data_IF_928601693935
#
_entry.id   IF_928601693935
#
_cell.length_a   1.000
_cell.length_b   1.000
_cell.length_c   1.000
_cell.angle_alpha   90.00
_cell.angle_beta   90.00
_cell.angle_gamma   90.00
#
_symmetry.space_group_name_H-M   'P 1'
#
loop_
_entity.id
_entity.type
_entity.pdbx_description
1 polymer ?
#
# COMPACT_ATOMS: atom_id res chain seq x y z
N UNK A 1 -19.14 -60.45 -36.57
CA UNK A 1 -20.35 -61.00 -36.80
C UNK A 1 -20.78 -59.59 -36.90
N UNK A 2 -21.64 -59.79 -38.23
CA UNK A 2 -23.03 -58.96 -38.71
C UNK A 2 -22.92 -57.51 -38.72
N UNK A 3 -22.74 -56.69 -40.06
CA UNK A 3 -23.34 -56.32 -41.25
C UNK A 3 -24.31 -55.10 -41.03
N UNK A 4 -24.18 -54.19 -41.33
CA UNK A 4 -24.79 -53.39 -42.70
C UNK A 4 -24.90 -52.16 -42.71
N UNK A 5 -24.18 -51.54 -43.99
CA UNK A 5 -24.27 -50.22 -44.40
C UNK A 5 -26.05 -49.99 -44.97
N UNK A 6 -26.85 -48.95 -45.30
CA UNK A 6 -27.57 -49.02 -46.21
C UNK A 6 -27.20 -47.69 -46.76
N UNK A 7 -27.67 -47.02 -48.08
CA UNK A 7 -26.89 -46.92 -49.61
C UNK A 7 -26.64 -45.16 -49.81
N UNK A 8 -26.07 -44.76 -50.61
CA UNK A 8 -26.45 -43.38 -51.05
C UNK A 8 -27.21 -42.64 -51.37
N UNK A 9 -27.79 -41.65 -51.61
CA UNK A 9 -29.02 -40.76 -52.29
C UNK A 9 -28.38 -39.41 -53.08
N UNK A 10 -28.46 -39.32 -53.94
CA UNK A 10 -27.46 -38.49 -54.85
C UNK A 10 -29.20 -37.09 -54.80
N UNK A 11 -28.70 -35.93 -55.29
CA UNK A 11 -29.23 -34.59 -55.25
C UNK A 11 -30.01 -34.61 -56.20
N UNK A 12 -31.39 -33.49 -55.75
CA UNK A 12 -32.42 -33.41 -56.51
C UNK A 12 -32.54 -31.77 -56.60
N UNK A 13 -32.43 -31.44 -57.62
CA UNK A 13 -32.15 -29.64 -57.84
C UNK A 13 -34.16 -29.24 -58.15
N UNK A 14 -34.01 -27.69 -57.44
CA UNK A 14 -34.88 -27.42 -57.88
C UNK A 14 -36.07 -26.30 -57.63
N UNK A 15 -36.41 -24.85 -57.89
CA UNK A 15 -37.38 -24.31 -57.59
C UNK A 15 -37.52 -23.57 -55.93
N UNK A 16 -37.00 -22.15 -55.74
CA UNK A 16 -37.54 -20.90 -56.27
C UNK A 16 -38.68 -20.32 -55.36
N UNK A 17 -38.19 -19.12 -54.77
CA UNK A 17 -38.62 -17.71 -54.43
C UNK A 17 -39.12 -17.41 -53.16
N UNK A 18 -38.76 -16.30 -52.97
CA UNK A 18 -39.38 -15.23 -51.76
C UNK A 18 -38.92 -15.14 -50.24
N UNK A 19 -38.31 -14.39 -50.08
CA UNK A 19 -38.34 -13.33 -48.92
C UNK A 19 -37.96 -13.77 -47.72
N UNK A 20 -36.97 -12.85 -46.71
CA UNK A 20 -36.48 -12.86 -45.53
C UNK A 20 -37.47 -13.02 -44.31
N UNK A 21 -37.39 -13.20 -43.03
CA UNK A 21 -35.96 -13.16 -41.99
C UNK A 21 -35.95 -13.67 -41.19
N UNK A 22 -34.28 -13.68 -40.56
CA UNK A 22 -34.11 -13.73 -39.20
C UNK A 22 -32.31 -13.67 -38.89
N UNK A 23 -32.31 -13.00 -37.98
CA UNK A 23 -31.03 -13.24 -37.28
C UNK A 23 -30.29 -14.21 -37.23
N UNK A 24 -29.14 -14.40 -37.19
CA UNK A 24 -27.84 -14.91 -36.83
C UNK A 24 -26.34 -15.26 -37.10
N UNK A 25 -25.50 -14.63 -36.47
CA UNK A 25 -24.06 -14.98 -36.81
C UNK A 25 -23.29 -14.01 -36.95
N UNK A 26 -22.84 -12.89 -36.38
CA UNK A 26 -21.41 -12.19 -36.85
C UNK A 26 -19.93 -13.12 -35.82
N UNK A 27 -18.94 -13.53 -36.84
CA UNK A 27 -17.86 -14.30 -36.08
C UNK A 27 -17.22 -13.33 -35.62
N UNK A 28 -17.04 -13.69 -34.04
CA UNK A 28 -15.79 -13.22 -33.59
C UNK A 28 -14.20 -13.40 -33.42
N UNK A 29 -14.16 -12.32 -34.64
CA UNK A 29 -12.30 -12.75 -35.07
C UNK A 29 -11.54 -13.14 -33.86
N UNK A 30 -11.14 -13.96 -33.13
CA UNK A 30 -10.07 -13.58 -32.22
C UNK A 30 -8.50 -13.80 -32.33
N UNK A 31 -8.27 -13.23 -33.39
CA UNK A 31 -6.52 -12.67 -33.71
C UNK A 31 -6.88 -11.44 -33.69
N UNK A 32 -7.79 -10.17 -33.71
CA UNK A 32 -7.62 -9.18 -33.47
C UNK A 32 -6.97 -8.77 -32.15
N UNK A 33 -7.61 -9.88 -31.19
CA UNK A 33 -7.33 -9.62 -29.64
C UNK A 33 -6.25 -9.97 -28.84
N UNK A 34 -5.09 -10.46 -30.29
CA UNK A 34 -3.89 -10.97 -29.78
C UNK A 34 -2.56 -9.61 -30.47
N UNK A 35 -3.31 -9.24 -31.06
CA UNK A 35 -2.37 -7.57 -31.77
C UNK A 35 -2.33 -6.20 -30.38
N UNK A 36 -3.22 -6.61 -29.55
CA UNK A 36 -3.70 -5.35 -28.29
C UNK A 36 -2.78 -5.52 -27.24
N UNK A 37 -2.61 -7.03 -27.20
CA UNK A 37 -1.96 -7.31 -25.87
C UNK A 37 -0.08 -7.41 -26.10
N UNK A 38 0.41 -6.58 -26.61
CA UNK A 38 2.02 -6.42 -26.93
C UNK A 38 2.67 -5.31 -26.13
N UNK A 39 2.33 -4.56 -25.53
CA UNK A 39 3.06 -3.90 -24.17
C UNK A 39 3.16 -4.23 -22.90
N UNK A 40 3.13 -5.51 -22.31
CA UNK A 40 3.23 -6.36 -20.75
C UNK A 40 5.28 -6.90 -20.17
N UNK A 41 5.33 -5.89 -19.92
CA UNK A 41 7.00 -6.14 -19.78
C UNK A 41 7.60 -5.32 -18.66
N UNK A 42 7.64 -4.72 -17.64
CA UNK A 42 8.65 -4.37 -17.02
C UNK A 42 8.08 -4.70 -15.41
N UNK A 43 9.32 -4.73 -14.34
CA UNK A 43 9.26 -4.81 -13.52
C UNK A 43 8.42 -3.91 -12.80
N UNK A 44 7.51 -4.20 -11.71
CA UNK A 44 6.51 -3.14 -10.54
C UNK A 44 7.66 -2.46 -9.62
N UNK A 45 8.21 -1.86 -9.97
CA UNK A 45 9.27 -0.63 -8.98
C UNK A 45 8.40 0.87 -8.96
N UNK A 46 7.78 0.93 -7.81
CA UNK A 46 7.11 2.38 -7.06
C UNK A 46 6.14 3.58 -8.09
N UNK A 47 6.14 4.39 -7.19
CA UNK A 47 4.94 5.14 -7.33
C UNK A 47 5.42 6.39 -8.94
N UNK A 48 4.38 7.15 -9.02
CA UNK A 48 4.72 8.28 -10.10
C UNK A 48 4.89 8.25 -11.60
N UNK A 49 4.31 6.92 -11.99
CA UNK A 49 4.50 6.37 -13.38
C UNK A 49 2.91 6.96 -14.53
N UNK A 50 1.90 6.77 -13.85
CA UNK A 50 0.77 6.71 -14.55
C UNK A 50 -0.28 7.60 -14.98
N UNK A 51 0.08 8.88 -15.24
CA UNK A 51 -0.47 10.49 -15.24
C UNK A 51 -0.57 11.11 -16.74
N UNK A 52 0.43 10.24 -17.37
CA UNK A 52 0.71 10.88 -18.82
C UNK A 52 -0.04 10.57 -20.20
N UNK A 53 -1.15 10.78 -19.55
CA UNK A 53 -2.26 10.12 -20.65
C UNK A 53 -3.99 11.05 -20.53
N UNK A 54 -4.32 11.78 -19.67
CA UNK A 54 -5.73 11.67 -19.49
C UNK A 54 -6.33 13.04 -20.90
N UNK A 55 -7.00 12.83 -21.41
CA UNK A 55 -7.46 13.90 -22.61
C UNK A 55 -7.89 15.32 -22.08
N UNK A 56 -7.43 16.44 -22.53
CA UNK A 56 -7.61 17.64 -22.10
C UNK A 56 -8.97 18.42 -22.23
N UNK A 57 -9.87 17.16 -22.83
CA UNK A 57 -11.54 17.80 -22.81
C UNK A 57 -12.20 17.59 -21.19
N UNK A 58 -11.71 17.36 -20.12
CA UNK A 58 -11.74 17.62 -18.48
C UNK A 58 -10.89 18.64 -18.27
N UNK A 59 -9.70 19.18 -18.78
CA UNK A 59 -9.53 20.32 -18.16
C UNK A 59 -10.01 21.63 -18.57
N UNK A 60 -10.83 21.88 -18.28
CA UNK A 60 -11.42 22.58 -19.20
C UNK A 60 -12.93 22.95 -18.14
N UNK A 61 -12.68 22.93 -17.19
CA UNK A 61 -14.28 23.41 -16.38
C UNK A 61 -13.91 23.86 -14.67
N UNK A 62 -13.08 25.33 -14.59
CA UNK A 62 -12.28 25.61 -13.52
C UNK A 62 -13.63 25.62 -12.37
N UNK A 63 -13.16 24.43 -11.34
CA UNK A 63 -13.39 24.85 -10.24
C UNK A 63 -11.99 25.27 -9.16
N UNK A 64 -11.68 26.62 -9.36
CA UNK A 64 -10.37 26.64 -8.27
C UNK A 64 -10.73 26.91 -7.28
N UNK A 65 -11.83 26.02 -6.55
CA UNK A 65 -12.72 25.41 -5.21
C UNK A 65 -12.89 23.94 -5.17
N UNK A 66 -11.91 23.22 -4.57
CA UNK A 66 -12.51 21.75 -3.75
C UNK A 66 -13.51 21.99 -3.15
N UNK A 67 -14.90 21.36 -2.93
CA UNK A 67 -15.55 20.98 -1.65
C UNK A 67 -14.87 20.70 -0.34
N UNK A 68 -16.14 21.35 0.47
CA UNK A 68 -15.60 20.73 1.97
C UNK A 68 -15.83 19.19 2.00
N UNK A 69 -16.10 18.51 1.47
CA UNK A 69 -16.22 17.13 1.08
C UNK A 69 -14.96 16.64 0.62
N UNK A 70 -14.15 17.02 -0.38
CA UNK A 70 -12.66 16.62 -0.67
C UNK A 70 -11.78 17.20 0.43
N UNK A 71 -11.86 18.77 0.87
CA UNK A 71 -11.03 19.06 1.66
C UNK A 71 -11.05 18.30 3.29
N UNK A 72 -12.28 17.38 3.47
CA UNK A 72 -12.10 16.73 4.42
C UNK A 72 -11.86 15.00 3.88
N UNK A 73 -11.37 14.99 3.03
CA UNK A 73 -10.68 13.52 2.51
C UNK A 73 -9.44 14.24 2.46
N UNK A 74 -9.00 15.05 1.97
CA UNK A 74 -7.45 15.41 1.93
C UNK A 74 -6.85 15.55 3.69
N UNK A 75 -7.71 16.54 4.29
CA UNK A 75 -7.73 16.49 6.03
C UNK A 75 -7.47 15.14 6.57
N UNK A 76 -7.97 13.81 6.04
CA UNK A 76 -7.80 12.70 6.51
C UNK A 76 -6.75 11.97 6.40
N UNK A 77 -6.46 12.53 4.84
CA UNK A 77 -5.23 11.90 4.68
C UNK A 77 -3.90 12.66 5.08
N UNK A 78 -3.94 13.61 5.21
CA UNK A 78 -3.14 14.26 6.13
C UNK A 78 -2.42 13.53 7.58
N UNK A 79 -3.61 13.85 8.04
CA UNK A 79 -3.89 13.41 9.85
C UNK A 79 -3.07 11.83 9.26
N UNK A 80 -3.33 10.97 8.39
CA UNK A 80 -2.66 9.50 8.70
C UNK A 80 -1.24 10.17 8.12
N UNK A 81 -0.59 10.63 7.09
CA UNK A 81 0.53 11.11 7.15
C UNK A 81 1.36 11.76 8.34
N UNK A 82 0.33 12.04 8.88
CA UNK A 82 1.23 12.88 10.36
C UNK A 82 1.56 11.78 11.08
N UNK A 83 0.65 10.59 11.19
CA UNK A 83 0.74 9.09 12.25
C UNK A 83 2.04 8.67 11.59
N UNK A 84 2.12 8.28 9.91
CA UNK A 84 3.31 7.20 9.72
C UNK A 84 4.07 7.96 9.53
N UNK A 85 4.58 9.58 9.43
CA UNK A 85 5.73 10.21 9.75
C UNK A 85 6.07 10.03 10.90
N UNK A 86 5.70 9.68 12.12
CA UNK A 86 5.82 9.88 13.46
C UNK A 86 6.41 8.21 13.94
N UNK A 87 5.77 7.00 12.86
CA UNK A 87 6.34 6.04 12.98
C UNK A 87 8.18 5.96 12.42
N UNK A 88 7.70 6.17 11.52
CA UNK A 88 9.11 6.12 10.68
C UNK A 88 9.93 6.82 11.25
N UNK A 89 10.03 8.24 11.85
CA UNK A 89 11.03 9.06 12.54
C UNK A 89 11.37 8.04 13.39
N UNK A 90 10.58 7.65 14.51
CA UNK A 90 10.69 6.60 15.45
C UNK A 90 11.98 5.37 15.11
N UNK A 91 11.63 4.48 14.14
CA UNK A 91 13.05 3.85 13.31
C UNK A 91 14.17 4.70 13.00
N UNK A 92 13.59 5.84 12.13
CA UNK A 92 15.06 6.35 11.58
C UNK A 92 15.98 7.10 12.64
N UNK A 93 15.51 7.71 13.72
CA UNK A 93 16.31 8.01 15.09
C UNK A 93 17.26 6.30 15.37
N UNK A 94 16.80 5.46 15.11
CA UNK A 94 17.67 4.60 15.91
C UNK A 94 18.23 3.48 14.50
N UNK A 95 18.00 3.54 13.29
CA UNK A 95 18.44 2.70 12.58
C UNK A 95 18.49 2.98 10.99
N UNK A 96 17.94 4.33 10.76
CA UNK A 96 18.06 5.14 9.58
C UNK A 96 19.67 5.03 9.68
N UNK A 97 19.17 6.03 8.04
CA UNK A 97 21.19 6.18 7.46
C UNK A 97 21.01 7.74 8.20
N UNK A 98 22.37 8.09 9.06
CA UNK A 98 22.31 9.14 9.83
C UNK A 98 23.37 10.34 9.02
N UNK A 99 22.15 11.28 8.11
CA UNK A 99 22.64 12.64 7.26
C UNK A 99 22.01 13.51 7.82
N UNK A 100 21.99 14.96 7.10
CA UNK A 100 21.44 16.23 7.75
C UNK A 100 19.89 15.99 6.42
N UNK A 101 19.93 14.92 5.51
CA UNK A 101 18.39 14.94 4.97
C UNK A 101 16.74 14.89 5.31
N UNK A 102 16.84 14.00 6.45
CA UNK A 102 15.66 13.48 6.97
C UNK A 102 16.22 13.84 8.98
N UNK A 103 15.21 14.77 9.67
CA UNK A 103 15.56 15.26 11.30
C UNK A 103 15.64 13.57 11.88
N UNK A 104 16.57 13.06 12.91
CA UNK A 104 16.86 12.37 13.11
C UNK A 104 17.41 12.45 14.74
N UNK A 105 17.85 10.69 15.11
CA UNK A 105 18.41 10.63 16.43
C UNK A 105 20.06 10.99 15.90
N UNK A 106 20.87 9.77 16.73
CA UNK A 106 21.97 9.62 16.37
C UNK A 106 22.39 7.85 15.89
N UNK A 107 21.56 7.64 16.19
CA UNK A 107 21.34 6.43 15.85
C UNK A 107 21.56 4.78 16.94
N UNK A 108 21.41 3.77 16.51
CA UNK A 108 21.71 2.65 17.64
C UNK A 108 22.21 1.29 16.77
N UNK A 109 23.57 1.06 17.06
CA UNK A 109 24.48 0.64 15.85
C UNK A 109 23.69 -0.96 16.42
N UNK A 110 23.54 -1.31 17.59
CA UNK A 110 23.47 -2.65 17.84
C UNK A 110 22.17 -3.13 16.97
N UNK A 111 21.04 -2.11 17.36
CA UNK A 111 19.52 -2.09 16.73
C UNK A 111 19.46 -2.38 15.12
N UNK A 112 20.59 -1.32 14.70
CA UNK A 112 20.61 -1.39 12.73
C UNK A 112 20.94 -2.50 12.29
N UNK A 113 22.06 -2.83 13.52
CA UNK A 113 22.75 -4.13 13.18
C UNK A 113 21.78 -5.36 12.74
N UNK A 114 21.01 -5.39 13.93
CA UNK A 114 19.84 -6.54 13.79
C UNK A 114 19.20 -6.44 12.63
N UNK A 115 18.58 -5.06 12.57
CA UNK A 115 17.90 -4.91 11.16
C UNK A 115 18.27 -5.33 9.56
N UNK A 116 19.91 -5.09 9.86
CA UNK A 116 20.88 -5.36 8.34
C UNK A 116 21.11 -6.53 8.66
N UNK A 117 20.92 -7.28 9.52
CA UNK A 117 20.96 -8.99 9.59
C UNK A 117 20.02 -9.32 8.52
N UNK A 118 18.76 -9.16 8.68
CA UNK A 118 18.14 -9.80 7.99
C UNK A 118 17.64 -9.04 6.69
N UNK A 119 18.18 -7.75 6.04
CA UNK A 119 18.43 -7.03 4.90
C UNK A 119 19.20 -5.87 5.05
N UNK A 120 19.89 -5.87 4.28
CA UNK A 120 21.34 -5.02 4.75
C UNK A 120 20.68 -3.44 3.89
N UNK A 121 19.27 -3.09 3.33
CA UNK A 121 19.36 -2.24 2.61
C UNK A 121 18.33 -1.12 3.95
N UNK A 122 17.94 -2.28 4.89
CA UNK A 122 17.11 -1.80 5.83
C UNK A 122 16.95 -0.21 6.26
N UNK A 123 18.25 0.16 6.70
CA UNK A 123 18.63 1.44 6.82
C UNK A 123 18.30 2.45 5.93
N UNK A 124 18.42 2.44 4.54
CA UNK A 124 17.88 3.24 3.41
C UNK A 124 16.66 2.91 3.42
N UNK A 125 16.13 1.79 3.29
CA UNK A 125 14.80 1.70 3.23
C UNK A 125 14.13 2.75 4.73
N UNK A 126 14.15 2.91 5.89
CA UNK A 126 13.75 3.25 6.78
C UNK A 126 14.04 5.12 6.37
N UNK A 127 15.40 5.28 6.09
CA UNK A 127 15.31 6.42 5.69
C UNK A 127 14.34 7.00 4.92
N UNK A 128 14.33 6.51 3.81
CA UNK A 128 13.59 7.30 2.37
C UNK A 128 12.26 6.94 2.94
N UNK A 129 11.69 6.13 3.11
CA UNK A 129 9.98 6.42 3.49
C UNK A 129 9.84 7.28 4.73
N UNK A 130 10.98 7.76 5.60
CA UNK A 130 10.60 8.60 6.53
C UNK A 130 10.89 10.56 5.41
N UNK A 131 11.74 10.50 4.84
CA UNK A 131 11.35 11.43 3.77
C UNK A 131 10.19 11.71 3.28
N UNK A 132 9.88 10.65 2.21
CA UNK A 132 8.84 10.62 1.55
C UNK A 132 7.39 10.59 2.69
N UNK A 133 7.81 10.41 3.91
CA UNK A 133 6.52 10.45 5.01
C UNK A 133 6.32 12.00 5.07
N UNK A 134 7.70 12.70 5.53
CA UNK A 134 7.43 13.94 5.29
C UNK A 134 6.92 15.22 4.19
N UNK A 135 7.82 14.69 2.83
CA UNK A 135 7.16 15.20 1.75
C UNK A 135 5.40 15.10 1.94
N UNK A 136 5.05 13.96 1.77
CA UNK A 136 3.26 13.63 1.56
C UNK A 136 2.50 14.87 2.61
N UNK A 137 2.94 14.55 3.85
CA UNK A 137 2.28 15.46 5.30
C UNK A 137 2.72 17.07 5.01
N UNK A 138 3.88 17.10 4.41
CA UNK A 138 3.80 18.34 4.11
C UNK A 138 3.12 19.48 2.89
N UNK A 139 2.86 18.16 1.56
CA UNK A 139 2.36 18.53 0.60
C UNK A 139 1.19 19.00 0.80
N UNK A 140 0.55 17.66 1.43
CA UNK A 140 -1.16 17.73 1.57
C UNK A 140 -1.46 19.22 2.86
N UNK A 141 -0.70 19.16 3.66
CA UNK A 141 -1.07 20.51 4.73
C UNK A 141 -0.93 21.82 3.92
N UNK A 142 -0.01 22.14 2.96
CA UNK A 142 0.46 23.49 1.41
C UNK A 142 -0.79 22.98 0.90
N UNK A 143 -0.99 22.50 0.37
CA UNK A 143 -2.38 22.57 -0.59
C UNK A 143 -3.44 22.88 -0.04
N UNK A 144 -3.78 21.95 1.30
CA UNK A 144 -5.05 22.30 1.84
C UNK A 144 -5.19 24.05 2.10
N UNK A 145 -3.93 24.23 2.42
CA UNK A 145 -3.70 26.58 2.80
C UNK A 145 -3.92 26.56 1.53
N UNK A 146 -3.58 26.37 0.31
CA UNK A 146 -3.77 26.76 -0.88
C UNK A 146 -5.09 27.17 -1.40
N UNK A 147 -6.05 26.09 -0.96
CA UNK A 147 -7.65 26.32 -1.51
C UNK A 147 -8.33 26.96 -0.25
N UNK A 148 -7.43 27.38 0.95
CA UNK A 148 -8.41 28.08 1.86
C UNK A 148 -8.72 27.35 3.07
N UNK A 149 -8.44 26.24 3.02
CA UNK A 149 -8.73 25.44 3.99
C UNK A 149 -7.42 25.48 5.30
N UNK A 150 -8.02 25.06 6.47
CA UNK A 150 -7.00 24.88 7.49
C UNK A 150 -6.05 23.37 7.00
N UNK A 151 -4.78 23.34 7.70
CA UNK A 151 -4.06 22.76 7.85
C UNK A 151 -4.46 21.58 9.20
N UNK A 152 -3.61 20.08 9.40
CA UNK A 152 -4.43 19.63 10.18
C UNK A 152 -2.85 19.74 10.98
N UNK A 153 -3.11 19.88 12.46
CA UNK A 153 -1.56 19.35 12.97
C UNK A 153 -2.23 18.66 14.50
N UNK A 154 -1.72 17.62 14.72
CA UNK A 154 -1.63 16.67 15.85
C UNK A 154 -0.91 16.75 17.13
N UNK A 155 -0.39 17.92 16.83
CA UNK A 155 0.95 17.85 18.21
C UNK A 155 0.41 18.36 19.49
N UNK A 156 -1.30 18.69 19.84
CA UNK A 156 -1.96 18.48 21.48
C UNK A 156 -1.97 17.33 21.34
N UNK A 157 -2.03 16.05 20.93
CA UNK A 157 -2.12 14.44 20.82
C UNK A 157 -0.62 14.00 21.26
N UNK A 158 0.30 14.64 20.52
CA UNK A 158 1.72 14.35 21.17
C UNK A 158 2.51 13.89 22.43
N UNK A 159 2.31 13.01 22.91
CA UNK A 159 2.08 12.48 24.57
C UNK A 159 1.88 10.83 25.05
N UNK A 160 2.60 10.35 24.10
CA UNK A 160 2.86 8.96 24.37
C UNK A 160 4.63 9.19 24.38
N UNK A 161 4.90 8.35 25.68
CA UNK A 161 6.60 8.31 25.95
C UNK A 161 7.05 8.21 24.43
N UNK A 162 8.59 8.41 23.89
CA UNK A 162 9.64 7.87 23.56
C UNK A 162 10.25 6.90 23.68
N UNK A 163 11.25 5.98 22.84
CA UNK A 163 12.37 5.00 23.50
C UNK A 163 13.30 6.34 24.44
N UNK A 164 14.18 5.35 25.59
CA UNK A 164 14.83 6.08 25.89
C UNK A 164 16.38 5.36 25.49
N UNK A 165 16.12 4.22 24.72
CA UNK A 165 17.55 3.64 24.57
C UNK A 165 18.48 4.72 23.74
N UNK A 166 19.48 4.88 23.99
CA UNK A 166 21.07 5.18 23.21
C UNK A 166 20.49 5.49 21.60
N UNK A 167 20.87 6.42 20.98
CA UNK A 167 20.08 7.04 19.73
C UNK A 167 19.05 7.65 19.26
N UNK A 168 17.89 7.05 20.19
CA UNK A 168 16.48 8.42 20.40
C UNK A 168 16.43 9.58 20.91
N UNK A 169 15.91 10.12 20.34
CA UNK A 169 16.01 11.96 20.62
C UNK A 169 15.08 11.68 21.92
N UNK A 170 14.36 10.46 22.54
CA UNK A 170 13.61 10.54 23.99
C UNK A 170 12.53 11.53 23.79
N UNK A 171 12.30 12.17 22.85
CA UNK A 171 10.91 13.05 22.99
C UNK A 171 9.64 12.18 22.62
N UNK A 172 8.56 13.18 23.09
CA UNK A 172 6.90 12.32 23.12
C UNK A 172 6.43 12.12 21.56
N UNK A 173 5.65 11.39 21.54
CA UNK A 173 5.52 10.38 20.18
C UNK A 173 3.37 10.75 20.14
N UNK A 174 3.11 10.56 19.16
CA UNK A 174 1.69 10.23 18.46
C UNK A 174 1.52 8.41 18.49
N UNK A 175 2.26 7.86 18.30
CA UNK A 175 2.29 6.77 18.14
C UNK A 175 2.59 5.94 19.06
N UNK A 176 3.02 4.46 19.24
CA UNK A 176 3.89 3.57 20.12
C UNK A 176 4.02 2.24 19.84
N UNK A 177 5.50 2.38 19.47
CA UNK A 177 6.61 1.03 18.90
C UNK A 177 6.97 0.48 19.92
N UNK A 178 6.48 0.51 21.12
CA UNK A 178 6.88 0.29 22.07
C UNK A 178 5.97 -1.19 22.57
N UNK A 179 4.77 -1.00 22.39
CA UNK A 179 3.80 -1.71 22.82
C UNK A 179 2.79 -2.35 22.00
N UNK A 180 3.70 -3.18 20.39
CA UNK A 180 2.70 -3.73 19.53
C UNK A 180 1.68 -5.03 19.62
N UNK A 181 0.84 -4.94 19.15
CA UNK A 181 0.16 -5.96 18.87
C UNK A 181 -0.16 -6.06 16.96
N UNK A 182 0.61 -6.82 16.07
CA UNK A 182 0.41 -7.04 14.86
C UNK A 182 -0.34 -8.37 14.94
N UNK A 183 -1.11 -7.68 13.88
CA UNK A 183 -2.12 -9.02 12.46
C UNK A 183 -0.75 -9.30 11.59
N UNK A 184 -0.44 -10.73 12.02
CA UNK A 184 0.47 -11.33 10.82
C UNK A 184 0.05 -12.31 9.95
N UNK A 185 -1.21 -12.19 9.79
CA UNK A 185 -2.03 -13.10 8.83
C UNK A 185 -1.73 -12.80 7.27
N UNK A 186 -1.55 -11.22 7.49
CA UNK A 186 -1.29 -10.88 5.81
C UNK A 186 -0.36 -11.63 5.13
N UNK A 187 0.69 -12.04 6.07
CA UNK A 187 1.44 -13.20 5.36
C UNK A 187 1.42 -14.30 4.74
N UNK A 188 0.45 -14.96 5.50
CA UNK A 188 0.06 -16.12 5.17
C UNK A 188 -0.95 -16.28 4.27
N UNK A 189 -2.11 -14.86 4.45
CA UNK A 189 -2.75 -15.13 3.53
C UNK A 189 -2.63 -14.97 1.71
N UNK A 190 -1.65 -14.35 1.39
CA UNK A 190 -1.25 -13.88 0.08
C UNK A 190 -0.12 -15.11 0.31
N UNK A 191 0.62 -15.83 0.86
CA UNK A 191 1.29 -17.49 0.48
C UNK A 191 0.82 -18.97 0.68
N UNK A 192 -0.82 -18.70 1.07
CA UNK A 192 -1.30 -19.90 0.93
C UNK A 192 -1.21 -20.63 -0.93
N UNK A 193 -1.28 -21.56 -0.62
CA UNK A 193 -1.69 -22.54 -2.34
C UNK A 193 -3.44 -23.09 -2.47
N UNK A 194 -3.91 -23.53 -1.52
CA UNK A 194 -4.70 -23.81 -1.17
C UNK A 194 -6.33 -22.83 -1.22
N UNK A 195 -6.10 -21.87 -0.50
CA UNK A 195 -7.17 -20.59 -0.27
C UNK A 195 -6.77 -19.30 -1.14
N UNK A 196 -7.82 -18.89 -1.60
CA UNK A 196 -7.86 -17.14 -1.97
C UNK A 196 -8.82 -16.57 -1.40
N UNK A 197 -7.74 -15.22 -0.69
CA UNK A 197 -8.67 -14.27 0.31
C UNK A 197 -10.04 -13.86 -0.59
N UNK A 198 -9.99 -13.60 -1.90
CA UNK A 198 -11.29 -13.21 -2.83
C UNK A 198 -12.27 -14.09 -2.53
N UNK A 199 -11.79 -15.90 -2.83
CA UNK A 199 -12.85 -16.44 -3.10
C UNK A 199 -13.45 -17.06 -1.61
N UNK A 200 -12.47 -16.74 -0.79
CA UNK A 200 -12.55 -17.66 0.92
C UNK A 200 -12.87 -16.68 1.65
N UNK A 201 -13.44 -15.77 1.68
CA UNK A 201 -13.87 -14.65 2.53
C UNK A 201 -13.98 -14.82 3.81
N UNK A 202 -14.38 -16.21 4.35
CA UNK A 202 -14.81 -16.59 5.52
C UNK A 202 -13.54 -17.36 6.26
N UNK A 203 -12.86 -17.85 5.18
CA UNK A 203 -11.07 -18.47 5.53
C UNK A 203 -10.37 -17.82 6.94
N UNK A 204 -10.10 -18.15 7.86
CA UNK A 204 -9.21 -17.32 8.75
C UNK A 204 -7.45 -17.89 8.32
N UNK A 205 -7.11 -17.08 7.72
CA UNK A 205 -5.40 -17.35 7.53
C UNK A 205 -4.63 -17.19 9.27
N UNK A 206 -4.15 -17.90 8.90
CA UNK A 206 -3.43 -18.36 10.40
C UNK A 206 -2.26 -16.95 10.90
N UNK A 207 -1.94 -16.76 11.49
CA UNK A 207 -0.99 -15.82 12.07
C UNK A 207 0.58 -16.25 11.86
N UNK A 208 1.69 -15.61 10.97
CA UNK A 208 2.63 -16.47 10.59
C UNK A 208 3.63 -16.39 12.09
N UNK A 209 3.45 -15.24 12.75
CA UNK A 209 4.20 -15.29 14.41
C UNK A 209 2.54 -15.17 15.27
N UNK A 210 2.08 -16.12 16.11
CA UNK A 210 1.06 -16.04 16.70
C UNK A 210 1.35 -15.05 18.02
N UNK A 211 2.46 -15.27 18.40
CA UNK A 211 2.43 -14.06 19.82
C UNK A 211 2.62 -12.89 19.51
N UNK A 212 3.02 -11.97 18.35
CA UNK A 212 2.71 -10.92 17.54
C UNK A 212 1.00 -10.38 18.03
N UNK A 213 0.01 -11.62 17.18
CA UNK A 213 -1.09 -11.36 17.74
C UNK A 213 -2.19 -10.93 18.57
N UNK A 214 -1.16 -11.52 19.85
CA UNK A 214 -1.93 -11.34 21.30
C UNK A 214 -1.33 -10.61 22.30
N UNK A 215 -0.12 -10.28 21.96
CA UNK A 215 0.83 -9.63 23.00
C UNK A 215 0.86 -8.11 22.81
N UNK A 216 1.88 -7.14 23.60
CA UNK A 216 2.31 -6.20 23.15
C UNK A 216 3.85 -6.40 23.24
N UNK A 217 4.58 -6.09 22.00
CA UNK A 217 5.80 -6.36 21.67
C UNK A 217 6.53 -4.95 21.38
N UNK A 218 7.60 -4.98 21.87
CA UNK A 218 8.21 -3.50 20.95
C UNK A 218 9.07 -4.08 19.70
N UNK A 219 8.71 -2.59 18.98
CA UNK A 219 9.48 -3.26 17.66
C UNK A 219 10.36 -1.95 17.35
N UNK A 220 11.04 -1.43 18.77
CA UNK A 220 12.05 -0.89 18.98
C UNK A 220 12.84 -1.34 20.41
N UNK A 221 14.15 -0.71 20.64
CA UNK A 221 14.43 -0.72 22.04
C UNK A 221 13.64 0.19 22.51
N UNK A 222 13.47 -0.02 23.84
CA UNK A 222 12.66 1.01 24.80
C UNK A 222 13.57 1.56 25.55
N UNK A 223 14.43 1.05 26.11
CA UNK A 223 16.38 1.19 26.71
C UNK A 223 17.34 0.61 26.52
N UNK A 224 18.05 0.93 26.74
CA UNK A 224 19.75 0.37 26.37
C UNK A 224 19.86 -1.19 26.83
N UNK A 225 18.59 -1.14 27.68
CA UNK A 225 18.87 -2.52 28.54
C UNK A 225 18.27 -3.78 27.38
N UNK A 226 17.81 -3.38 26.75
CA UNK A 226 16.80 -4.22 25.29
C UNK A 226 17.88 -4.52 24.82
N UNK A 227 19.08 -3.76 24.86
CA UNK A 227 20.20 -4.42 23.39
C UNK A 227 21.16 -5.43 24.32
N UNK A 228 20.80 -5.87 25.20
CA UNK A 228 22.40 -6.52 25.89
C UNK A 228 21.91 -7.73 25.88
N UNK A 229 21.06 -8.52 25.21
CA UNK A 229 20.43 -9.96 25.03
C UNK A 229 20.26 -10.22 23.43
N UNK A 230 21.53 -10.53 22.41
CA UNK A 230 21.22 -10.28 20.92
C UNK A 230 19.75 -11.02 20.46
N UNK A 231 19.22 -12.22 21.40
CA UNK A 231 18.81 -12.94 21.07
C UNK A 231 16.82 -12.29 20.93
N UNK A 232 16.84 -11.20 22.08
CA UNK A 232 15.91 -10.17 22.39
C UNK A 232 15.91 -9.12 21.37
N UNK A 233 16.73 -8.33 21.00
CA UNK A 233 17.36 -7.31 19.84
C UNK A 233 16.30 -7.94 18.85
N UNK A 234 17.01 -9.31 18.23
CA UNK A 234 16.80 -9.39 17.06
C UNK A 234 15.37 -9.59 16.88
N UNK A 235 14.22 -10.44 18.54
CA UNK A 235 13.05 -10.52 18.24
C UNK A 235 12.59 -8.52 17.81
N UNK A 236 12.87 -7.78 18.55
CA UNK A 236 12.90 -6.40 18.55
C UNK A 236 12.61 -6.08 17.22
N UNK A 237 13.85 -6.23 16.47
CA UNK A 237 14.05 -6.20 15.01
C UNK A 237 13.03 -7.26 13.85
N UNK A 238 12.76 -7.93 14.01
CA UNK A 238 11.82 -8.44 13.56
C UNK A 238 10.16 -8.29 13.60
N UNK A 239 10.02 -8.19 14.98
CA UNK A 239 8.86 -7.21 15.31
C UNK A 239 9.02 -6.16 14.44
N UNK A 240 9.66 -5.22 14.04
CA UNK A 240 9.65 -3.62 12.89
C UNK A 240 9.51 -4.31 11.76
N UNK A 241 10.16 -5.74 11.32
CA UNK A 241 9.96 -6.13 10.09
C UNK A 241 8.70 -6.38 9.91
N UNK A 242 8.01 -7.31 10.86
CA UNK A 242 6.49 -7.33 10.29
C UNK A 242 5.81 -6.05 10.66
N UNK A 243 6.38 -5.19 11.47
CA UNK A 243 5.14 -3.70 11.32
C UNK A 243 5.39 -3.05 10.08
N UNK A 244 6.67 -3.11 9.73
CA UNK A 244 6.93 -1.71 8.31
C UNK A 244 6.06 -2.17 7.25
N UNK A 245 5.11 -3.79 6.41
CA UNK A 245 3.99 -3.80 5.65
C UNK A 245 2.83 -2.90 6.09
N UNK A 246 3.10 -3.44 7.34
CA UNK A 246 1.36 -2.74 8.15
C UNK A 246 1.61 -1.32 7.94
N UNK A 247 2.40 -0.51 8.24
CA UNK A 247 2.45 1.12 8.02
C UNK A 247 2.24 1.21 6.67
N UNK A 248 2.93 1.00 5.38
CA UNK A 248 2.95 1.06 3.99
C UNK A 248 1.52 0.49 3.24
N UNK A 249 0.72 -0.52 4.01
CA UNK A 249 -0.59 -1.09 3.57
C UNK A 249 -1.55 -0.07 3.91
N UNK A 250 -1.58 0.71 5.12
CA UNK A 250 -2.70 1.93 5.43
C UNK A 250 -3.08 2.54 4.34
N UNK A 251 -2.47 3.26 3.71
CA UNK A 251 -2.27 4.09 2.26
C UNK A 251 -2.52 3.43 1.27
N UNK A 252 -2.59 2.01 1.16
CA UNK A 252 -2.58 1.51 -0.51
C UNK A 252 -4.01 0.52 -0.21
N UNK A 253 -4.68 0.78 0.59
CA UNK A 253 -6.35 0.16 1.06
C UNK A 253 -7.39 1.66 1.64
N UNK A 254 -6.61 2.40 1.82
CA UNK A 254 -7.78 3.83 2.36
C UNK A 254 -7.67 4.55 1.47
N UNK A 255 -6.66 4.96 0.65
CA UNK A 255 -6.67 6.01 -0.61
C UNK A 255 -7.20 5.58 -1.65
N UNK A 256 -7.68 4.34 -2.17
CA UNK A 256 -8.24 3.94 -3.34
C UNK A 256 -10.08 3.91 -2.59
N UNK A 257 -10.52 4.12 -1.22
CA UNK A 257 -11.49 3.59 -0.46
C UNK A 257 -12.24 5.23 -0.60
N UNK A 258 -10.86 6.10 -0.53
CA UNK A 258 -11.93 7.52 -0.35
C UNK A 258 -11.72 8.38 -1.83
N UNK A 259 -11.00 7.82 -3.10
CA UNK A 259 -11.09 8.04 -4.40
C UNK A 259 -12.29 8.06 -4.67
N UNK A 260 -13.02 6.77 -4.21
CA UNK A 260 -14.65 6.36 -4.89
C UNK A 260 -15.85 8.01 -3.95
N UNK A 261 -15.09 8.73 -3.52
CA UNK A 261 -15.71 9.62 -2.42
C UNK A 261 -15.19 10.89 -3.23
N UNK A 262 -13.82 11.06 -3.81
CA UNK A 262 -13.30 12.08 -4.01
C UNK A 262 -15.05 13.15 -4.92
N UNK A 263 -15.07 14.32 -5.37
CA UNK A 263 -15.86 15.08 -6.23
C UNK A 263 -15.21 15.68 -6.91
N UNK A 264 -13.92 16.02 -6.64
CA UNK A 264 -13.14 16.78 -7.81
C UNK A 264 -12.46 16.19 -8.37
N UNK A 265 -11.79 16.22 -9.37
CA UNK A 265 -10.80 15.29 -10.33
C UNK A 265 -9.14 16.13 -10.13
N UNK A 266 -8.84 17.26 -9.15
CA UNK A 266 -8.59 17.91 -8.50
C UNK A 266 -7.86 16.83 -7.63
N UNK A 267 -8.66 16.65 -6.53
CA UNK A 267 -8.17 15.94 -5.49
C UNK A 267 -8.39 14.65 -5.69
N UNK A 268 -8.88 13.86 -6.67
CA UNK A 268 -8.81 12.59 -7.32
C UNK A 268 -7.36 12.29 -7.81
N UNK A 269 -6.67 12.93 -8.08
CA UNK A 269 -5.10 13.27 -8.87
C UNK A 269 -3.95 13.09 -7.45
N UNK A 270 -4.39 13.55 -6.73
CA UNK A 270 -4.03 13.63 -5.39
C UNK A 270 -4.07 12.78 -4.74
#
# INVERSE_FOLDING_TARGET
MNKKNPPPITPTDSENSAENPKLGRAEVNRRSFLKNSMVAGAAVTAGAGMLGGLPSALAQEGHEHITRGDAALLRFAAAAEILETDFWVQYNELAGVQDDEVPGGSGNSLYAAALASVDDDNGQYIHDNTDDEFTHQNFLNAYLESKGFPSVDLERFRTLAGSEASGSSGKPRLTNLMQLTLDTSWYTRYRSDDHNPDLDPNFVFPQAVPDLFHGQHPAIPRTDADTTDPNFLQCIANTALFHFPTIEQGGNSLYPAMAQRATSVEVLRI
#
